data_IF_222597102793
#
_entry.id   IF_222597102793
#
_cell.length_a   1.000
_cell.length_b   1.000
_cell.length_c   1.000
_cell.angle_alpha   90.00
_cell.angle_beta   90.00
_cell.angle_gamma   90.00
#
_symmetry.space_group_name_H-M   'P 1'
#
loop_
_entity.id
_entity.type
_entity.pdbx_description
1 polymer ?
#
# COMPACT_ATOMS: atom_id res chain seq x y z
N UNK A 1 -25.56 -1.41 -21.22
CA UNK A 1 -23.63 -1.43 -21.71
C UNK A 1 -23.70 -0.14 -20.60
N UNK A 2 -24.23 1.45 -20.67
CA UNK A 2 -23.98 2.42 -19.78
C UNK A 2 -24.04 2.11 -18.59
N UNK A 3 -25.59 1.61 -18.04
CA UNK A 3 -25.97 1.53 -17.00
C UNK A 3 -25.51 0.11 -16.62
N UNK A 4 -25.39 -1.05 -17.27
CA UNK A 4 -24.37 -1.96 -16.43
C UNK A 4 -22.65 -1.73 -16.06
N UNK A 5 -22.40 -0.78 -16.72
CA UNK A 5 -20.92 0.06 -16.52
C UNK A 5 -20.67 0.60 -15.16
N UNK A 6 -21.83 1.19 -14.81
CA UNK A 6 -22.27 1.81 -13.83
C UNK A 6 -22.52 1.21 -12.67
N UNK A 7 -23.39 0.57 -12.56
CA UNK A 7 -23.86 -1.24 -11.54
C UNK A 7 -22.30 -1.47 -11.12
N UNK A 8 -21.60 -1.71 -12.16
CA UNK A 8 -20.38 -2.71 -11.77
C UNK A 8 -19.29 -1.81 -10.62
N UNK A 9 -18.92 -0.47 -11.02
CA UNK A 9 -18.38 0.16 -10.95
C UNK A 9 -18.81 0.67 -9.68
N UNK A 10 -20.65 1.42 -9.45
CA UNK A 10 -21.28 1.21 -7.81
C UNK A 10 -20.59 -0.21 -7.04
N UNK A 11 -20.89 -1.34 -7.38
CA UNK A 11 -20.50 -2.48 -6.81
C UNK A 11 -19.19 -2.47 -6.00
N UNK A 12 -18.25 -2.22 -7.13
CA UNK A 12 -16.73 -1.88 -6.87
C UNK A 12 -16.54 -1.04 -5.63
N UNK A 13 -17.04 0.48 -5.64
CA UNK A 13 -17.23 1.31 -4.54
C UNK A 13 -17.45 0.64 -3.49
N UNK A 14 -18.85 0.21 -2.83
CA UNK A 14 -19.55 -0.64 -2.25
C UNK A 14 -18.72 -1.33 -1.75
N UNK A 15 -18.06 -2.39 -2.19
CA UNK A 15 -16.89 -3.52 -1.81
C UNK A 15 -15.37 -3.25 -0.86
N UNK A 16 -14.94 -2.21 -1.60
CA UNK A 16 -13.73 -1.01 -1.29
C UNK A 16 -13.53 -0.79 -0.06
N UNK A 17 -15.19 -0.52 0.64
CA UNK A 17 -15.80 0.05 2.01
C UNK A 17 -15.02 -0.94 3.25
N UNK A 18 -14.74 -2.12 2.61
CA UNK A 18 -14.45 -3.04 3.61
C UNK A 18 -12.87 -2.86 4.23
N UNK A 19 -12.23 -2.26 3.15
CA UNK A 19 -10.50 -1.74 3.71
C UNK A 19 -10.49 -1.17 4.75
N UNK A 20 -11.54 -0.49 5.38
CA UNK A 20 -11.24 0.42 6.48
C UNK A 20 -11.53 -1.06 7.48
N UNK A 21 -12.36 -1.77 7.44
CA UNK A 21 -12.05 -2.73 8.27
C UNK A 21 -10.97 -3.70 8.55
N UNK A 22 -9.68 -3.52 8.07
CA UNK A 22 -8.43 -4.32 8.02
C UNK A 22 -7.51 -3.39 8.73
N UNK A 23 -6.60 -4.12 9.69
CA UNK A 23 -6.48 -3.08 10.98
C UNK A 23 -4.73 -3.83 10.38
N UNK A 24 -3.84 -2.92 10.18
CA UNK A 24 -2.09 -2.68 10.31
C UNK A 24 -1.89 -2.87 12.07
N UNK A 25 -0.73 -3.96 11.91
CA UNK A 25 -0.08 -3.61 13.20
C UNK A 25 1.03 -2.12 13.42
N UNK A 26 1.15 -1.11 12.67
CA UNK A 26 1.19 -0.22 12.55
C UNK A 26 0.14 1.32 13.89
N UNK A 27 1.05 1.84 14.94
CA UNK A 27 -0.23 2.61 15.25
C UNK A 27 0.29 4.01 14.81
N UNK A 28 -0.71 4.65 15.17
CA UNK A 28 -1.11 6.26 14.76
C UNK A 28 0.21 6.96 15.66
N UNK A 29 0.51 8.11 15.06
CA UNK A 29 1.30 9.15 15.64
C UNK A 29 0.69 9.49 17.15
N UNK A 30 2.00 9.75 18.16
CA UNK A 30 1.74 9.31 19.32
C UNK A 30 0.23 8.68 20.11
N UNK A 31 -0.10 7.76 19.26
CA UNK A 31 -1.13 7.14 19.68
C UNK A 31 -1.29 5.27 19.90
N UNK A 32 -2.25 5.22 20.72
CA UNK A 32 -2.14 3.25 20.70
C UNK A 32 -3.17 3.10 19.60
N UNK A 33 -3.97 3.36 19.56
CA UNK A 33 -4.88 3.27 18.18
C UNK A 33 -3.98 2.23 16.60
N UNK A 34 -4.49 1.48 16.41
CA UNK A 34 -3.89 0.43 15.53
C UNK A 34 -4.53 1.62 14.04
N UNK A 35 -3.67 1.73 12.83
CA UNK A 35 -4.07 2.26 11.62
C UNK A 35 -4.75 1.23 11.31
N UNK A 36 -5.87 1.71 9.77
CA UNK A 36 -5.91 0.41 8.88
C UNK A 36 -5.46 0.70 7.45
N UNK A 37 -5.79 0.42 6.41
CA UNK A 37 -5.11 0.16 5.25
C UNK A 37 -6.15 1.42 4.63
N UNK A 38 -7.23 0.97 4.91
CA UNK A 38 -7.91 2.80 3.88
C UNK A 38 -7.17 4.21 4.49
N UNK A 39 -6.82 4.23 5.67
CA UNK A 39 -5.95 5.53 6.12
C UNK A 39 -4.71 5.52 5.94
N UNK A 40 -4.27 4.32 5.85
CA UNK A 40 -2.93 4.30 5.41
C UNK A 40 -2.64 5.01 3.91
N UNK A 41 -3.46 3.57 3.02
CA UNK A 41 -3.28 4.65 1.65
C UNK A 41 -3.71 6.19 1.29
N UNK A 42 -4.67 6.52 2.31
CA UNK A 42 -5.01 7.83 1.84
C UNK A 42 -3.78 9.11 2.28
N UNK A 43 -2.65 8.43 3.37
CA UNK A 43 -1.75 9.05 3.65
C UNK A 43 -0.69 8.95 3.09
N UNK A 44 -0.60 7.81 2.53
CA UNK A 44 0.17 7.97 0.64
C UNK A 44 0.18 8.44 0.00
N UNK A 45 -1.21 8.57 -0.60
CA UNK A 45 -1.70 9.24 -1.38
C UNK A 45 -1.61 10.82 -0.69
N UNK A 46 -1.47 11.21 0.24
CA UNK A 46 -0.74 13.21 0.37
C UNK A 46 0.49 13.13 0.74
N UNK A 47 1.25 11.99 1.13
CA UNK A 47 2.70 12.08 1.02
C UNK A 47 3.25 11.79 -0.70
N UNK A 48 2.70 11.47 -0.97
CA UNK A 48 3.16 11.35 -2.96
C UNK A 48 3.04 12.82 -3.40
N UNK A 49 1.86 13.48 -2.97
CA UNK A 49 1.91 14.57 -4.00
C UNK A 49 2.57 16.01 -3.25
N UNK A 50 2.96 16.02 -1.88
CA UNK A 50 3.92 16.58 -0.83
C UNK A 50 5.54 16.78 -1.38
N UNK A 51 5.59 15.36 -1.47
CA UNK A 51 6.89 14.61 -1.53
C UNK A 51 7.63 14.27 -2.93
N UNK A 52 6.47 14.39 -3.90
CA UNK A 52 7.15 14.12 -5.62
C UNK A 52 8.14 14.99 -5.91
N UNK A 53 8.84 16.47 -5.53
CA UNK A 53 9.54 17.12 -5.81
C UNK A 53 10.94 16.49 -5.12
N UNK A 54 10.87 15.08 -4.42
CA UNK A 54 11.96 14.61 -3.67
C UNK A 54 12.17 13.12 -4.71
N UNK A 55 11.30 12.73 -5.57
CA UNK A 55 11.88 11.86 -6.16
C UNK A 55 13.45 11.68 -7.10
N UNK A 56 14.49 10.96 -7.25
CA UNK A 56 15.44 10.94 -7.77
C UNK A 56 15.19 11.22 -9.61
N UNK A 57 14.05 10.50 -10.28
CA UNK A 57 13.60 10.10 -11.51
C UNK A 57 12.35 11.15 -11.89
N UNK A 58 11.74 11.54 -12.75
CA UNK A 58 10.60 12.22 -13.48
C UNK A 58 9.60 11.43 -13.32
N UNK A 59 8.43 10.92 -12.03
CA UNK A 59 7.55 10.25 -11.81
C UNK A 59 6.18 10.79 -12.85
N UNK A 60 4.92 9.99 -13.14
CA UNK A 60 3.89 10.59 -13.53
C UNK A 60 2.99 10.30 -12.09
N UNK A 61 2.73 11.46 -11.18
CA UNK A 61 2.08 11.57 -10.55
C UNK A 61 1.05 11.15 -9.71
N UNK A 62 -0.12 11.18 -11.11
CA UNK A 62 -1.69 10.82 -11.19
C UNK A 62 -1.53 9.54 -10.81
N UNK A 63 -0.08 8.77 -11.85
CA UNK A 63 -0.31 7.33 -11.66
C UNK A 63 0.08 6.65 -10.44
N UNK A 64 1.39 6.99 -9.47
CA UNK A 64 1.79 6.61 -8.46
C UNK A 64 0.50 7.06 -7.50
N UNK A 65 -0.28 8.22 -7.54
CA UNK A 65 -1.34 8.15 -6.73
C UNK A 65 -2.31 7.38 -7.00
N UNK A 66 -3.30 6.32 -7.95
CA UNK A 66 -3.72 5.48 -8.30
C UNK A 66 -3.14 4.50 -7.57
N UNK A 67 -2.12 4.22 -7.99
CA UNK A 67 -0.96 3.24 -7.55
C UNK A 67 -0.88 3.08 -5.91
N UNK A 68 -1.01 4.02 -4.96
CA UNK A 68 -0.70 3.77 -4.09
C UNK A 68 -2.21 3.86 -3.31
N UNK A 69 -3.44 4.78 -4.09
CA UNK A 69 -4.52 4.47 -3.26
C UNK A 69 -5.18 2.63 -3.19
N UNK A 70 -4.73 2.06 -4.43
CA UNK A 70 -5.58 1.03 -4.74
C UNK A 70 -4.62 -0.57 -4.18
N UNK A 71 -3.10 -0.34 -3.69
CA UNK A 71 -1.89 -1.53 -3.71
C UNK A 71 -2.86 -2.30 -2.17
N UNK A 72 -2.88 -1.75 -1.64
CA UNK A 72 -3.82 -2.96 -0.37
C UNK A 72 -5.25 -3.37 -0.44
N UNK A 73 -6.09 -2.63 -1.25
CA UNK A 73 -7.27 -3.10 -1.67
C UNK A 73 -7.17 -4.97 -2.17
N UNK A 74 -6.54 -5.31 -2.19
CA UNK A 74 -6.29 -7.09 -1.62
C UNK A 74 -6.49 -7.24 -0.60
N UNK A 75 -6.02 -6.74 -0.22
CA UNK A 75 -6.11 -7.10 1.60
C UNK A 75 -7.60 -7.31 2.51
N UNK A 76 -8.34 -6.83 1.72
CA UNK A 76 -9.77 -7.41 2.17
C UNK A 76 -10.19 -8.61 2.15
N UNK A 77 -9.45 -9.64 1.06
CA UNK A 77 -9.54 -10.59 1.14
C UNK A 77 -8.28 -11.71 1.91
N UNK A 78 -7.19 -10.91 1.50
CA UNK A 78 -5.80 -11.59 1.83
C UNK A 78 -5.26 -11.32 3.27
N UNK A 79 -5.72 -10.06 4.24
CA UNK A 79 -5.43 -9.40 5.39
C UNK A 79 -4.36 -8.95 5.30
N UNK A 80 -4.33 -7.98 6.17
CA UNK A 80 -2.66 -7.15 6.05
C UNK A 80 -1.72 -8.07 6.58
N UNK A 81 -0.66 -8.04 6.23
CA UNK A 81 0.44 -9.43 6.22
C UNK A 81 1.95 -8.38 7.00
N UNK A 82 2.09 -8.20 8.11
CA UNK A 82 2.57 -7.58 9.40
C UNK A 82 3.98 -7.88 8.42
N UNK A 83 5.08 -6.73 7.60
CA UNK A 83 5.96 -6.56 7.17
C UNK A 83 7.43 -7.08 7.95
N UNK A 84 7.38 -7.44 9.11
CA UNK A 84 8.42 -7.82 9.98
C UNK A 84 8.13 -9.62 10.57
N UNK A 85 6.66 -9.89 10.30
CA UNK A 85 6.39 -11.47 10.42
C UNK A 85 7.71 -12.09 9.66
N UNK A 86 7.51 -13.58 10.32
CA UNK A 86 8.61 -14.69 9.75
C UNK A 86 8.17 -15.97 9.09
N UNK A 87 6.60 -16.13 9.84
CA UNK A 87 5.89 -16.68 9.96
C UNK A 87 5.30 -16.86 8.41
N UNK A 88 4.65 -15.90 7.82
CA UNK A 88 4.17 -15.54 6.66
C UNK A 88 4.66 -15.20 5.44
N UNK A 89 4.94 -15.84 4.77
CA UNK A 89 5.62 -15.46 3.08
C UNK A 89 5.46 -14.28 2.56
N UNK A 90 6.35 -13.39 2.57
CA UNK A 90 6.22 -11.86 2.06
C UNK A 90 6.19 -12.31 0.13
N UNK A 91 5.82 -13.07 0.05
CA UNK A 91 5.22 -13.34 -1.18
C UNK A 91 4.06 -13.71 -1.59
N UNK A 92 3.00 -13.40 -1.07
CA UNK A 92 1.85 -14.41 -1.17
C UNK A 92 1.11 -13.97 -2.02
N UNK A 93 1.72 -13.99 -3.15
CA UNK A 93 1.16 -13.23 -4.49
C UNK A 93 0.01 -14.38 -4.99
N UNK A 94 0.03 -15.09 -4.75
CA UNK A 94 -1.38 -16.16 -5.33
C UNK A 94 -2.78 -15.36 -4.44
N UNK A 95 -2.90 -15.70 -3.50
CA UNK A 95 -4.19 -15.11 -2.63
C UNK A 95 -4.16 -13.99 -2.92
N UNK A 96 -3.22 -13.05 -2.99
CA UNK A 96 -3.54 -11.86 -3.19
C UNK A 96 -3.70 -11.32 -4.87
N UNK A 97 -3.65 -12.13 -5.67
CA UNK A 97 -3.45 -11.89 -7.05
C UNK A 97 -4.96 -12.76 -7.33
N UNK A 98 -5.99 -13.72 -6.40
CA UNK A 98 -6.89 -14.14 -6.38
C UNK A 98 -7.77 -12.85 -5.63
N UNK A 99 -7.75 -12.49 -4.81
CA UNK A 99 -7.80 -11.13 -4.60
C UNK A 99 -8.49 -10.23 -5.46
N UNK A 100 -7.07 -9.80 -6.16
CA UNK A 100 -7.82 -8.59 -7.21
C UNK A 100 -7.90 -8.97 -8.06
N UNK A 101 -7.88 -10.21 -8.64
CA UNK A 101 -8.66 -10.75 -9.50
C UNK A 101 -10.29 -10.48 -9.48
N UNK A 102 -10.81 -11.17 -8.05
CA UNK A 102 -12.32 -10.78 -7.49
C UNK A 102 -12.74 -9.54 -7.25
N UNK A 103 -11.69 -8.43 -6.56
CA UNK A 103 -11.98 -7.35 -6.44
C UNK A 103 -12.04 -6.20 -7.53
N UNK A 104 -11.34 -6.41 -8.00
CA UNK A 104 -10.95 -5.57 -9.04
C UNK A 104 -12.00 -6.03 -10.81
N UNK A 105 -12.01 -7.22 -10.50
CA UNK A 105 -13.03 -8.17 -11.37
C UNK A 105 -14.67 -7.59 -11.40
N UNK A 106 -15.04 -6.77 -10.79
CA UNK A 106 -16.45 -6.33 -10.37
C UNK A 106 -16.35 -4.99 -10.93
N UNK A 107 -15.00 -4.48 -11.74
CA UNK A 107 -15.33 -3.13 -12.49
C UNK A 107 -15.24 -3.79 -14.30
N UNK A 108 -15.82 -3.10 -15.11
CA UNK A 108 -15.96 -3.19 -16.19
C UNK A 108 -14.24 -3.66 -16.71
N UNK A 109 -14.76 -4.58 -17.97
CA UNK A 109 -13.36 -4.90 -18.44
C UNK A 109 -11.69 -4.34 -18.00
N UNK A 110 -11.99 -3.31 -19.29
CA UNK A 110 -10.91 -1.76 -19.34
C UNK A 110 -10.21 -1.61 -18.21
N UNK A 111 -11.30 -1.34 -17.03
CA UNK A 111 -10.67 -0.47 -16.04
C UNK A 111 -9.99 -1.58 -14.95
N UNK A 112 -11.10 -2.76 -15.19
CA UNK A 112 -10.38 -4.30 -14.11
C UNK A 112 -8.91 -4.62 -14.40
N UNK A 113 -8.50 -4.40 -16.41
CA UNK A 113 -7.08 -4.99 -16.49
C UNK A 113 -6.23 -3.71 -16.04
N UNK A 114 -6.85 -2.28 -16.04
CA UNK A 114 -5.87 -1.31 -15.73
C UNK A 114 -5.62 -1.48 -14.19
N UNK A 115 -6.65 -1.74 -13.32
CA UNK A 115 -6.74 -1.75 -12.25
C UNK A 115 -5.61 -3.38 -11.11
N UNK A 116 -5.13 -4.02 -12.17
CA UNK A 116 -4.66 -5.44 -11.90
C UNK A 116 -3.42 -5.01 -12.35
N UNK A 117 -3.36 -4.20 -13.84
CA UNK A 117 -1.71 -3.94 -14.04
C UNK A 117 -1.24 -3.09 -13.39
N UNK A 118 -1.71 -1.94 -12.43
CA UNK A 118 -1.42 -1.06 -11.72
C UNK A 118 -0.90 -1.81 -10.58
N UNK A 119 -1.50 -2.30 -9.79
CA UNK A 119 -1.19 -3.06 -8.74
C UNK A 119 -0.15 -4.38 -8.97
N UNK A 120 -0.21 -5.00 -9.82
CA UNK A 120 0.85 -5.76 -10.39
C UNK A 120 2.66 -5.05 -10.96
N UNK A 121 2.40 -3.95 -10.92
CA UNK A 121 4.07 -2.95 -11.00
C UNK A 121 4.30 -2.36 -9.94
N UNK A 122 2.98 -2.23 -8.48
CA UNK A 122 3.41 -2.30 -7.11
C UNK A 122 4.06 -3.15 -6.95
N UNK A 123 3.39 -4.07 -6.74
CA UNK A 123 4.13 -5.20 -6.41
C UNK A 123 5.51 -6.25 -7.03
N UNK A 124 5.82 -5.50 -8.21
CA UNK A 124 6.80 -5.80 -8.63
C UNK A 124 8.54 -5.07 -8.39
N UNK A 125 7.48 -3.51 -8.06
CA UNK A 125 8.28 -2.36 -7.50
C UNK A 125 9.79 -2.45 -8.54
N UNK A 126 9.55 -2.47 -9.76
CA UNK A 126 10.88 -2.20 -10.87
C UNK A 126 10.82 -0.87 -11.41
N UNK A 127 9.58 -0.21 -11.65
CA UNK A 127 9.57 1.41 -12.44
C UNK A 127 9.24 2.46 -11.47
N UNK A 128 10.22 3.23 -11.94
CA UNK A 128 10.16 4.07 -11.03
C UNK A 128 9.18 5.19 -10.14
N UNK A 129 7.92 4.66 -10.80
CA UNK A 129 6.05 4.82 -10.52
C UNK A 129 6.44 4.07 -9.13
N UNK A 130 6.67 2.87 -9.06
CA UNK A 130 6.36 1.42 -8.38
C UNK A 130 7.57 1.93 -6.88
N UNK A 131 8.72 1.76 -7.29
CA UNK A 131 9.64 2.24 -6.53
C UNK A 131 9.76 3.81 -5.82
N UNK A 132 8.87 4.78 -5.94
CA UNK A 132 8.36 5.47 -5.62
C UNK A 132 7.25 5.49 -4.70
N UNK A 133 6.33 4.75 -4.73
CA UNK A 133 5.06 4.44 -4.02
C UNK A 133 5.45 3.73 -2.71
N UNK A 134 6.16 2.33 -3.03
CA UNK A 134 6.92 1.87 -2.20
C UNK A 134 7.99 2.37 -1.19
N UNK A 135 8.48 3.59 -1.58
CA UNK A 135 8.99 4.14 -0.52
C UNK A 135 8.61 5.03 -0.13
N UNK A 136 7.19 5.57 -0.67
CA UNK A 136 6.18 6.34 0.53
C UNK A 136 5.99 5.04 1.60
N UNK A 137 5.12 4.23 1.19
CA UNK A 137 4.65 2.75 1.93
C UNK A 137 5.46 2.22 2.84
N UNK A 138 6.91 2.15 2.72
CA UNK A 138 7.83 2.63 3.89
C UNK A 138 8.22 3.61 4.96
N UNK A 139 7.99 4.52 3.98
CA UNK A 139 8.73 5.87 5.11
C UNK A 139 7.42 6.28 5.89
N UNK A 140 6.20 6.39 5.44
CA UNK A 140 5.07 6.17 6.76
C UNK A 140 5.40 5.65 7.97
N UNK A 141 5.38 4.45 8.09
CA UNK A 141 5.41 3.39 9.50
C UNK A 141 6.84 3.41 9.82
N UNK A 142 7.95 4.09 9.24
CA UNK A 142 9.11 4.73 9.78
C UNK A 142 8.84 6.03 10.79
N UNK A 143 8.19 6.55 9.60
CA UNK A 143 7.74 8.00 10.83
C UNK A 143 6.50 7.82 11.99
N UNK A 144 5.87 6.51 11.81
CA UNK A 144 4.58 6.35 13.08
C UNK A 144 5.66 5.79 14.28
N UNK A 145 6.21 4.71 13.84
CA UNK A 145 7.15 4.37 14.92
C UNK A 145 8.29 5.39 15.63
N UNK A 146 8.87 6.03 14.67
CA UNK A 146 10.02 6.88 15.51
C UNK A 146 8.57 8.07 16.25
N UNK A 147 7.57 7.92 16.43
CA UNK A 147 6.70 8.82 16.91
C UNK A 147 6.58 8.28 18.18
N UNK A 148 6.18 7.26 18.48
CA UNK A 148 5.78 6.00 19.60
C UNK A 148 7.06 5.39 19.94
N UNK A 149 7.79 6.09 19.53
CA UNK A 149 9.83 5.45 20.33
C UNK A 149 9.87 4.41 20.10
N UNK A 150 9.43 3.98 18.67
CA UNK A 150 9.45 2.42 18.62
C UNK A 150 8.23 1.59 18.83
N UNK A 151 7.07 2.10 19.15
CA UNK A 151 6.03 1.39 19.37
C UNK A 151 5.84 0.16 19.09
N UNK A 152 5.66 -0.20 17.46
CA UNK A 152 5.19 -1.15 16.58
C UNK A 152 6.48 -2.60 17.06
N UNK A 153 7.78 -1.54 17.01
CA UNK A 153 8.87 -2.53 17.04
C UNK A 153 9.35 -3.28 18.43
N UNK A 154 8.90 -2.38 19.58
CA UNK A 154 9.14 -2.97 20.67
C UNK A 154 8.06 -4.15 21.14
N UNK A 155 6.75 -3.64 20.88
CA UNK A 155 5.66 -4.62 21.26
C UNK A 155 5.97 -5.83 20.08
N UNK A 156 6.61 -6.16 19.10
CA UNK A 156 6.74 -7.32 18.29
C UNK A 156 7.89 -7.92 18.86
N UNK A 157 8.86 -7.21 19.50
CA UNK A 157 10.85 -7.25 19.55
C UNK A 157 11.12 -7.56 18.04
N UNK A 158 11.05 -6.24 17.16
CA UNK A 158 11.89 -6.30 15.85
C UNK A 158 13.07 -5.73 16.12
N UNK A 159 14.12 -6.44 15.77
CA UNK A 159 15.21 -6.30 15.85
C UNK A 159 15.65 -4.83 14.83
N UNK A 160 16.79 -4.25 15.01
CA UNK A 160 17.03 -2.82 14.21
C UNK A 160 17.80 -3.25 13.44
N UNK A 161 18.68 -4.54 13.32
CA UNK A 161 19.20 -4.77 11.51
C UNK A 161 17.76 -5.26 10.74
N UNK A 162 16.91 -5.71 11.38
CA UNK A 162 15.35 -6.32 10.44
C UNK A 162 14.81 -5.11 10.38
N UNK A 163 14.64 -4.24 10.54
CA UNK A 163 14.15 -2.68 10.58
C UNK A 163 14.78 -2.06 9.48
N UNK A 164 16.12 -1.78 9.51
CA UNK A 164 17.35 -0.92 8.52
C UNK A 164 17.32 -1.65 7.11
N UNK A 165 17.26 -3.39 7.17
CA UNK A 165 17.12 -3.83 5.73
C UNK A 165 16.15 -3.59 4.87
N UNK A 166 14.96 -4.08 6.04
CA UNK A 166 13.26 -2.87 4.91
C UNK A 166 13.64 -2.15 4.39
N UNK A 167 13.49 -0.84 5.68
CA UNK A 167 13.84 0.40 5.50
C UNK A 167 14.73 1.14 4.36
N UNK A 168 15.98 0.24 4.09
CA UNK A 168 16.82 0.76 3.31
C UNK A 168 16.74 0.57 1.76
N UNK A 169 15.46 0.30 1.45
CA UNK A 169 14.53 0.16 0.14
C UNK A 169 13.96 1.77 -0.37
N UNK A 170 13.60 2.29 0.50
CA UNK A 170 13.36 3.83 0.46
C UNK A 170 14.16 4.85 -0.75
N UNK A 171 15.75 4.21 -0.63
CA UNK A 171 16.54 4.72 -0.95
C UNK A 171 16.52 4.54 -2.85
N UNK A 172 15.46 3.76 -3.09
CA UNK A 172 15.34 3.04 -4.69
C UNK A 172 13.85 4.14 -5.29
N UNK A 173 13.31 4.79 -4.36
CA UNK A 173 12.75 5.97 -4.76
C UNK A 173 12.84 7.29 -4.70
N UNK A 174 13.76 7.57 -3.68
CA UNK A 174 14.56 8.80 -3.39
C UNK A 174 15.77 8.31 -2.45
N UNK A 175 16.93 9.70 -3.27
CA UNK A 175 18.39 9.30 -2.47
C UNK A 175 17.86 10.19 -1.00
N UNK A 176 17.31 11.32 -1.30
CA UNK A 176 17.20 12.18 -0.14
C UNK A 176 16.17 11.63 1.21
N UNK A 177 15.64 10.80 1.01
CA UNK A 177 14.31 10.07 1.91
C UNK A 177 15.14 8.89 3.05
#
# INVERSE_FOLDING_TARGET
MQIDNLLKQINFIKEIDKLKYVQRKTKLFNSDRNENDAEHSWHLAMMTIVLAEHSDQKIDVMKVLKMVLIHDIVEIDAGDTFIYDTAKNHTNTDEELIAAQRIFGLLPKEQAEEFIGIWQEFEEGITDEAKFARSMDRLEPLLQNTSTNGGTWKEFKVPYQKVYDKKKAIKNGSSLL
#
